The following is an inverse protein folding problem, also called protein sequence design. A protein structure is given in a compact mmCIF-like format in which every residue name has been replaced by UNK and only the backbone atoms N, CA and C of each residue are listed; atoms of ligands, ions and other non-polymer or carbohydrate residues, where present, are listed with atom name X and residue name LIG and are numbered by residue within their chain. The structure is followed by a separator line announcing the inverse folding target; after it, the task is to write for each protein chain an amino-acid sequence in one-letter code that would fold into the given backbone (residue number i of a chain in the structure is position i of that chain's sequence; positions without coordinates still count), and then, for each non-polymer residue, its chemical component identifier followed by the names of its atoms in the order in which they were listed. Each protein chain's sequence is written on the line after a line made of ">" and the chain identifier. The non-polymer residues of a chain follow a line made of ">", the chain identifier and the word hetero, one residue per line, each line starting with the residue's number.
data_IF_959581704496
#
_entry.id   IF_959581704496
#
_cell.length_a   1.000
_cell.length_b   1.000
_cell.length_c   1.000
_cell.angle_alpha   90.00
_cell.angle_beta   90.00
_cell.angle_gamma   90.00
#
_symmetry.space_group_name_H-M   'P 1'
#
loop_
_entity.id
_entity.type
_entity.pdbx_description
1 polymer ?
#
# COMPACT_ATOMS: atom_id res chain seq x y z
N UNK A 1 -9.83 -19.42 -0.06
CA UNK A 1 -9.09 -18.90 1.18
C UNK A 1 -9.38 -17.22 1.74
N UNK A 2 -8.96 -16.51 0.98
CA UNK A 2 -9.18 -15.15 1.62
C UNK A 2 -10.27 -14.74 1.48
N UNK A 3 -11.57 -15.02 1.37
CA UNK A 3 -12.80 -14.85 1.47
C UNK A 3 -13.21 -15.55 2.05
N UNK A 4 -12.82 -16.87 2.59
CA UNK A 4 -13.27 -17.76 3.79
C UNK A 4 -13.33 -17.09 5.10
N UNK A 5 -11.89 -16.61 5.17
CA UNK A 5 -10.92 -15.78 6.18
C UNK A 5 -11.95 -14.63 6.44
N UNK A 6 -12.22 -13.58 5.51
CA UNK A 6 -13.03 -13.06 6.29
C UNK A 6 -14.86 -12.43 6.51
N UNK A 7 -15.27 -13.85 6.11
CA UNK A 7 -16.58 -13.78 6.19
C UNK A 7 -16.51 -15.01 7.68
N UNK A 8 -15.54 -15.36 8.06
CA UNK A 8 -15.46 -15.56 9.76
C UNK A 8 -15.44 -14.14 10.47
N UNK A 9 -15.40 -13.06 10.61
CA UNK A 9 -15.74 -12.02 10.95
C UNK A 9 -13.94 -11.58 11.59
N UNK A 10 -13.38 -12.10 10.97
CA UNK A 10 -11.73 -11.06 11.09
C UNK A 10 -11.51 -9.64 10.45
N UNK A 11 -11.44 -9.28 11.23
CA UNK A 11 -10.93 -7.49 11.16
C UNK A 11 -9.79 -7.47 9.73
N UNK A 12 -10.31 -7.15 8.99
CA UNK A 12 -9.75 -6.73 7.35
C UNK A 12 -8.87 -5.91 7.86
N UNK A 13 -8.42 -5.08 8.66
CA UNK A 13 -7.17 -4.33 9.04
C UNK A 13 -6.36 -5.15 10.09
N UNK A 14 -6.10 -6.15 10.17
CA UNK A 14 -5.48 -6.94 10.84
C UNK A 14 -3.54 -6.75 10.41
N UNK A 15 -3.21 -6.53 11.46
CA UNK A 15 -1.56 -6.27 11.12
C UNK A 15 -0.74 -7.40 11.12
N UNK A 16 -0.13 -7.37 10.35
CA UNK A 16 1.01 -8.50 10.63
C UNK A 16 1.98 -8.21 12.08
N UNK A 17 2.81 -9.51 12.32
CA UNK A 17 3.99 -8.68 12.99
C UNK A 17 4.93 -7.94 12.27
N UNK A 18 4.98 -7.78 11.37
CA UNK A 18 5.55 -6.92 10.41
C UNK A 18 5.08 -5.23 10.41
N UNK A 19 3.98 -5.32 10.85
CA UNK A 19 3.41 -4.11 10.85
C UNK A 19 2.41 -3.85 9.48
N UNK A 20 1.92 -4.61 8.95
CA UNK A 20 1.26 -4.76 7.49
C UNK A 20 0.09 -4.66 7.70
N UNK A 21 -0.56 -3.92 7.04
CA UNK A 21 -2.38 -4.63 6.89
C UNK A 21 -2.48 -5.51 5.94
N UNK A 22 -3.72 -6.07 5.75
CA UNK A 22 -3.83 -6.92 4.30
C UNK A 22 -3.59 -6.66 3.34
N UNK A 23 -3.69 -5.15 2.94
CA UNK A 23 -3.87 -4.39 1.66
C UNK A 23 -2.75 -3.68 1.34
N UNK A 24 -1.12 -3.72 2.54
CA UNK A 24 -0.02 -3.90 2.15
C UNK A 24 0.50 -4.84 1.55
N UNK A 25 -0.04 -6.72 2.24
CA UNK A 25 0.35 -7.43 1.63
C UNK A 25 -0.36 -7.69 0.22
N UNK A 26 -1.31 -7.25 -0.22
CA UNK A 26 -2.28 -7.49 -1.43
C UNK A 26 -1.71 -6.62 -2.48
N UNK A 27 -0.88 -5.54 -2.38
CA UNK A 27 -0.11 -4.33 -3.28
C UNK A 27 1.14 -4.55 -3.05
N UNK A 28 2.03 -5.24 -2.41
CA UNK A 28 3.50 -5.79 -2.67
C UNK A 28 3.16 -7.60 -3.33
N UNK A 29 2.13 -7.77 -3.48
CA UNK A 29 1.66 -9.15 -4.47
C UNK A 29 1.06 -8.43 -5.33
N UNK A 30 0.85 -7.46 -5.57
CA UNK A 30 -0.01 -7.25 -6.98
C UNK A 30 -1.64 -7.83 -7.38
N UNK A 31 -2.07 -8.33 -6.62
CA UNK A 31 -3.23 -9.13 -5.86
C UNK A 31 -4.37 -8.36 -6.19
N UNK A 32 -5.02 -7.79 -7.15
CA UNK A 32 -5.77 -6.74 -7.62
C UNK A 32 -7.30 -7.84 -7.60
N UNK A 33 -7.20 -8.59 -7.08
CA UNK A 33 -8.63 -9.73 -6.79
C UNK A 33 -8.60 -9.35 -5.26
N UNK A 34 -7.98 -9.77 -4.41
CA UNK A 34 -7.71 -9.45 -3.07
C UNK A 34 -7.79 -8.15 -2.39
N UNK A 35 -7.55 -7.40 -3.21
CA UNK A 35 -7.29 -5.46 -2.89
C UNK A 35 -9.00 -5.15 -3.48
N UNK A 36 -9.81 -5.47 -4.01
CA UNK A 36 -10.81 -5.54 -4.46
C UNK A 36 -11.58 -5.95 -3.28
N UNK A 37 -11.39 -7.40 -3.24
CA UNK A 37 -12.48 -8.06 -1.76
C UNK A 37 -12.00 -7.67 0.15
N UNK A 38 -10.58 -6.69 -0.04
CA UNK A 38 -10.40 -6.34 0.95
C UNK A 38 -11.24 -4.86 1.06
N UNK A 39 -10.69 -3.50 0.39
CA UNK A 39 -11.98 -2.36 0.11
C UNK A 39 -13.45 -2.59 -0.28
N UNK A 40 -13.64 -3.55 -0.44
CA UNK A 40 -15.61 -4.16 -0.44
C UNK A 40 -16.02 -4.42 0.42
N UNK A 41 -14.99 -4.63 1.52
CA UNK A 41 -14.78 -4.99 3.33
C UNK A 41 -14.97 -4.11 4.14
N UNK A 42 -14.07 -2.95 3.39
CA UNK A 42 -14.09 -1.51 4.54
C UNK A 42 -12.55 -1.62 4.74
N UNK A 43 -11.54 -2.15 4.15
CA UNK A 43 -9.74 -2.13 4.26
C UNK A 43 -9.90 -0.68 4.28
N UNK A 44 -9.09 0.04 5.39
CA UNK A 44 -8.08 1.07 5.18
C UNK A 44 -6.95 1.65 4.15
N UNK A 45 -7.94 2.01 2.64
CA UNK A 45 -7.24 2.27 2.12
C UNK A 45 -6.19 3.19 2.01
N UNK A 46 -5.44 3.89 3.65
CA UNK A 46 -4.56 4.40 3.90
C UNK A 46 -3.80 3.98 4.94
N UNK A 47 -3.80 2.40 5.14
CA UNK A 47 -3.62 2.18 6.59
C UNK A 47 -1.93 2.06 6.55
N UNK A 48 -1.66 2.48 7.36
CA UNK A 48 0.51 3.12 7.54
C UNK A 48 0.80 1.98 7.80
N UNK A 49 1.95 1.19 7.34
CA UNK A 49 2.81 0.52 8.02
C UNK A 49 3.42 0.78 9.76
N UNK A 50 2.66 -0.08 10.56
CA UNK A 50 2.97 0.14 11.85
C UNK A 50 4.62 0.62 12.13
N UNK A 51 4.70 -0.08 13.49
CA UNK A 51 5.98 -0.88 14.45
C UNK A 51 5.72 -2.01 14.03
N UNK A 52 6.47 -3.00 13.39
CA UNK A 52 6.63 -4.68 13.56
C UNK A 52 7.79 -4.64 14.07
N UNK A 53 7.92 -5.60 14.54
CA UNK A 53 8.93 -6.50 15.32
C UNK A 53 10.51 -6.58 14.77
N UNK A 54 10.60 -6.31 13.51
CA UNK A 54 11.81 -5.48 12.85
C UNK A 54 11.67 -4.15 12.89
N UNK A 55 12.50 -3.30 13.35
CA UNK A 55 12.61 -1.51 13.57
C UNK A 55 13.35 -1.17 12.25
N UNK A 56 12.70 -1.93 10.83
CA UNK A 56 13.00 -1.48 9.51
C UNK A 56 11.96 0.23 9.49
N UNK A 57 13.30 0.84 9.67
CA UNK A 57 13.00 2.59 10.45
C UNK A 57 12.62 3.01 8.49
N UNK A 58 12.59 2.09 8.07
CA UNK A 58 11.87 3.21 5.95
C UNK A 58 10.49 2.48 5.86
N UNK A 59 10.21 1.94 6.44
CA UNK A 59 9.01 1.01 6.12
C UNK A 59 7.75 1.87 6.73
N UNK A 60 7.91 2.43 8.35
CA UNK A 60 6.98 3.06 8.29
C UNK A 60 6.24 4.19 7.79
N UNK A 61 4.75 4.14 7.94
CA UNK A 61 4.22 4.90 7.48
C UNK A 61 3.75 5.10 6.35
N UNK A 62 4.56 4.05 5.09
CA UNK A 62 4.08 3.80 3.98
C UNK A 62 2.85 3.15 3.87
N UNK A 63 2.05 3.60 3.15
CA UNK A 63 0.69 3.06 2.94
C UNK A 63 0.56 1.97 1.36
N UNK A 64 -0.53 1.08 1.59
CA UNK A 64 -0.78 0.16 0.17
C UNK A 64 -0.46 1.45 -0.98
N UNK A 65 -0.43 2.39 -1.32
CA UNK A 65 -0.14 3.16 -2.27
C UNK A 65 1.40 3.27 -2.17
N UNK A 66 2.22 3.48 -1.52
CA UNK A 66 3.20 3.72 -1.28
C UNK A 66 4.21 1.83 -2.00
N UNK A 67 3.74 1.27 -1.42
CA UNK A 67 4.15 0.15 -2.04
C UNK A 67 3.49 -0.90 -3.02
N UNK A 68 2.44 -0.01 -3.40
CA UNK A 68 2.32 -0.63 -5.04
C UNK A 68 3.21 0.55 -6.17
N UNK A 69 3.29 1.23 -5.45
CA UNK A 69 4.50 2.36 -6.27
C UNK A 69 6.17 1.86 -6.06
N UNK A 70 6.24 1.44 -5.10
CA UNK A 70 7.61 0.65 -5.03
C UNK A 70 7.51 -0.49 -5.97
N UNK A 71 6.83 -1.64 -6.05
CA UNK A 71 6.53 -2.83 -6.79
C UNK A 71 5.97 -2.33 -8.57
N UNK A 72 5.80 -1.03 -8.79
CA UNK A 72 5.47 -0.76 -10.44
C UNK A 72 4.05 -1.18 -10.64
N UNK A 73 3.27 -1.07 -10.07
CA UNK A 73 1.72 -1.46 -10.19
C UNK A 73 1.09 -0.65 -10.73
N UNK A 74 1.19 -0.16 -11.38
CA UNK A 74 -0.09 0.36 -12.46
C UNK A 74 -1.79 0.02 -12.15
N UNK A 75 -1.88 -0.56 -12.44
CA UNK A 75 -3.55 -1.39 -12.49
C UNK A 75 -3.44 -1.27 -10.70
N UNK A 76 -2.91 -1.35 -9.91
CA UNK A 76 -3.39 -1.40 -8.69
C UNK A 76 -3.08 -0.42 -8.01
N UNK A 77 -2.64 0.97 -8.33
CA UNK A 77 -2.49 2.17 -7.94
C UNK A 77 -3.63 2.62 -8.55
N UNK A 78 -4.05 2.77 -9.62
CA UNK A 78 -5.56 2.74 -10.20
C UNK A 78 -6.21 2.46 -9.51
N UNK A 79 -6.29 1.42 -8.72
CA UNK A 79 -7.57 1.06 -8.05
C UNK A 79 -7.55 1.33 -6.65
N UNK A 80 -6.08 1.86 -6.09
CA UNK A 80 -6.20 2.70 -4.45
C UNK A 80 -6.73 4.46 -4.86
N UNK A 81 -6.29 4.56 -6.05
CA UNK A 81 -6.80 6.07 -6.27
C UNK A 81 -8.03 6.14 -6.73
N UNK A 82 -8.95 4.98 -7.26
CA UNK A 82 -10.20 5.14 -7.36
C UNK A 82 -10.80 4.64 -5.69
N UNK A 83 -10.63 4.28 -4.88
CA UNK A 83 -10.82 4.22 -3.65
C UNK A 83 -10.39 4.98 -2.77
N UNK A 84 -10.00 5.98 -2.82
CA UNK A 84 -9.30 7.19 -1.94
C UNK A 84 -8.69 7.18 -1.38
N UNK A 85 -7.21 6.33 -1.76
CA UNK A 85 -6.13 6.65 -1.27
C UNK A 85 -4.99 7.68 -1.62
N UNK A 86 -5.01 8.61 -0.55
CA UNK A 86 -3.73 9.66 -0.37
C UNK A 86 -2.72 9.20 -0.79
N UNK A 87 -2.28 10.23 -1.84
CA UNK A 87 -1.26 10.56 -3.18
C UNK A 87 0.01 11.37 -1.60
N UNK A 88 -0.25 12.02 -0.59
CA UNK A 88 0.09 12.48 0.08
C UNK A 88 0.83 11.75 1.61
N UNK A 89 1.01 10.78 1.34
CA UNK A 89 1.61 9.54 2.21
C UNK A 89 3.01 9.94 2.49
N UNK A 90 3.27 10.60 3.45
CA UNK A 90 4.19 11.40 4.37
C UNK A 90 4.79 10.17 4.85
N UNK A 91 5.99 9.09 4.47
CA UNK A 91 6.57 8.33 5.44
C UNK A 91 7.30 9.24 6.14
N UNK A 92 7.53 9.20 7.46
CA UNK A 92 7.72 10.18 8.38
C UNK A 92 9.64 10.30 8.60
N UNK A 93 10.22 10.14 7.65
CA UNK A 93 11.44 10.11 7.44
C UNK A 93 11.80 10.80 6.40
N UNK A 94 11.43 11.83 5.83
CA UNK A 94 12.66 12.56 4.49
C UNK A 94 12.47 12.03 3.08
N UNK A 95 11.84 11.04 2.59
CA UNK A 95 12.04 10.62 1.32
C UNK A 95 10.80 10.11 1.37
N UNK A 96 9.71 11.15 0.90
CA UNK A 96 8.81 11.02 -0.01
C UNK A 96 8.65 9.98 -1.00
N UNK A 97 7.06 9.05 -0.95
CA UNK A 97 7.54 7.93 -2.25
C UNK A 97 7.79 8.20 -3.53
N UNK A 98 8.25 9.29 -3.58
CA UNK A 98 8.77 10.22 -5.00
C UNK A 98 10.52 10.02 -5.02
N UNK A 99 11.10 9.70 -3.40
CA UNK A 99 12.16 9.32 -3.19
C UNK A 99 13.05 8.27 -3.48
N UNK A 100 11.91 7.29 -3.13
CA UNK A 100 12.34 5.64 -2.77
C UNK A 100 12.24 5.26 -4.37
N UNK A 101 11.43 5.94 -5.51
CA UNK A 101 11.56 5.35 -6.54
C UNK A 101 12.90 5.73 -7.49
N UNK A 102 14.11 6.29 -7.07
CA UNK A 102 15.18 6.43 -7.14
C UNK A 102 16.00 5.53 -7.47
N UNK A 103 15.84 4.27 -6.98
CA UNK A 103 17.01 3.15 -7.32
C UNK A 103 16.38 2.36 -8.76
N UNK A 104 16.77 2.41 -9.79
CA UNK A 104 16.82 1.78 -11.06
C UNK A 104 15.52 1.95 -11.92
N UNK A 105 15.60 3.16 -12.95
CA UNK A 105 15.07 3.15 -13.64
C UNK A 105 13.11 3.66 -14.31
N UNK A 106 12.98 5.05 -13.31
CA UNK A 106 11.60 5.51 -13.92
C UNK A 106 11.60 6.69 -13.15
N UNK A 107 12.02 7.33 -14.25
CA UNK A 107 11.76 8.84 -14.45
C UNK A 107 10.54 8.87 -15.32
N UNK A 108 9.39 7.99 -15.70
CA UNK A 108 7.87 7.85 -16.19
C UNK A 108 7.05 8.30 -15.17
N UNK A 109 7.83 7.48 -14.03
CA UNK A 109 6.22 7.13 -12.95
C UNK A 109 6.40 9.11 -12.17
N UNK A 110 7.65 9.85 -12.15
CA UNK A 110 7.47 11.18 -12.09
C UNK A 110 6.72 12.25 -12.45
N UNK A 111 6.86 12.03 -14.05
CA UNK A 111 5.98 13.01 -14.56
C UNK A 111 4.22 12.38 -14.24
N UNK A 112 4.21 10.78 -14.23
CA UNK A 112 2.21 10.58 -14.12
C UNK A 112 2.22 10.85 -12.74
N UNK A 113 2.56 11.00 -11.41
CA UNK A 113 2.79 11.81 -10.36
C UNK A 113 2.69 13.12 -10.42
N UNK A 114 3.41 14.03 -11.21
CA UNK A 114 3.13 15.48 -11.13
C UNK A 114 1.98 16.16 -11.56
N UNK A 115 1.40 15.21 -12.69
CA UNK A 115 -0.12 15.62 -13.70
C UNK A 115 -1.39 15.43 -12.68
N UNK A 116 -0.63 15.00 -11.62
CA UNK A 116 -2.31 15.18 -10.70
C UNK A 116 -2.33 16.24 -9.15
#
# INVERSE_FOLDING_TARGET
>A
MARQLLDLGVDVNIRTSYGESPLHVAAANGSLRVAKLLLDRGADVNAEHGRGTFNERNWRGLTPLAVASLGLRTSFINLLLDNGASTMARPTTGHTVIHLSISEHKLDMLELLLQI
#
